data_IF_590141794320
#
_entry.id   IF_590141794320
#
_cell.length_a   1.000
_cell.length_b   1.000
_cell.length_c   1.000
_cell.angle_alpha   90.00
_cell.angle_beta   90.00
_cell.angle_gamma   90.00
#
_symmetry.space_group_name_H-M   'P 1'
#
loop_
_entity.id
_entity.type
_entity.pdbx_description
1 polymer ?
#
# COMPACT_ATOMS: atom_id res chain seq x y z
N UNK A 1 38.06 -87.66 28.27
CA UNK A 1 37.77 -86.62 27.14
C UNK A 1 36.76 -85.36 27.26
N UNK A 2 37.27 -84.31 28.11
CA UNK A 2 36.12 -83.27 28.32
C UNK A 2 36.12 -82.15 27.19
N UNK A 3 36.05 -81.89 26.47
CA UNK A 3 35.84 -80.38 25.79
C UNK A 3 34.87 -79.29 26.43
N UNK A 4 35.17 -78.62 27.65
CA UNK A 4 34.55 -77.59 27.67
C UNK A 4 34.29 -76.26 27.03
N UNK A 5 32.95 -76.38 26.79
CA UNK A 5 32.62 -75.25 25.60
C UNK A 5 32.54 -73.65 26.56
N UNK A 6 33.60 -72.32 26.08
CA UNK A 6 33.45 -71.36 26.46
C UNK A 6 32.53 -70.48 25.78
N UNK A 7 31.13 -70.45 26.53
CA UNK A 7 30.30 -69.06 25.93
C UNK A 7 30.77 -67.68 26.25
N UNK A 8 31.18 -67.10 24.89
CA UNK A 8 31.46 -66.15 25.02
C UNK A 8 30.39 -64.75 24.79
N UNK A 9 30.16 -64.02 26.46
CA UNK A 9 29.37 -62.78 26.10
C UNK A 9 29.60 -61.53 25.28
N UNK A 10 28.83 -60.96 24.10
CA UNK A 10 29.30 -60.15 23.55
C UNK A 10 28.31 -59.05 24.13
N UNK A 11 28.78 -57.99 25.08
CA UNK A 11 28.49 -56.71 25.16
C UNK A 11 28.28 -56.22 24.09
N UNK A 12 26.92 -55.71 23.51
CA UNK A 12 26.50 -54.91 22.33
C UNK A 12 26.31 -53.00 23.28
N UNK A 13 27.89 -52.10 23.45
CA UNK A 13 27.64 -51.02 24.04
C UNK A 13 26.66 -49.83 23.09
N UNK A 14 25.38 -49.42 23.23
CA UNK A 14 24.55 -48.83 22.74
C UNK A 14 24.77 -47.46 23.19
N UNK A 15 25.28 -46.70 22.15
CA UNK A 15 26.08 -45.29 22.26
C UNK A 15 24.71 -44.51 21.99
N UNK A 16 23.94 -44.14 23.08
CA UNK A 16 22.86 -43.17 23.27
C UNK A 16 23.51 -41.65 22.70
N UNK A 17 23.50 -41.29 21.60
CA UNK A 17 23.88 -39.73 20.99
C UNK A 17 22.95 -39.57 21.47
N UNK A 18 22.90 -38.39 22.70
CA UNK A 18 22.05 -36.90 22.72
C UNK A 18 22.10 -36.07 21.29
N UNK A 19 21.38 -36.16 20.44
CA UNK A 19 20.10 -35.11 20.12
C UNK A 19 20.27 -33.93 21.20
N UNK A 20 21.64 -33.23 21.16
CA UNK A 20 21.51 -31.54 21.81
C UNK A 20 20.99 -30.92 20.99
N UNK A 21 19.52 -30.13 21.49
CA UNK A 21 18.60 -29.04 21.21
C UNK A 21 19.93 -27.95 20.09
N UNK A 22 19.83 -27.92 19.44
CA UNK A 22 20.43 -26.74 18.31
C UNK A 22 20.02 -25.60 18.99
N UNK A 23 20.67 -24.64 19.64
CA UNK A 23 20.61 -23.32 20.32
C UNK A 23 20.09 -22.77 19.05
N UNK A 24 19.21 -21.93 19.57
CA UNK A 24 18.60 -21.27 18.79
C UNK A 24 19.39 -19.94 18.73
N UNK A 25 19.71 -19.36 17.35
CA UNK A 25 21.04 -18.28 17.39
C UNK A 25 20.38 -17.10 17.46
N UNK A 26 20.36 -16.30 18.70
CA UNK A 26 19.94 -14.95 19.52
C UNK A 26 19.67 -13.88 17.92
N UNK A 27 18.49 -13.27 18.19
CA UNK A 27 17.92 -12.34 17.36
C UNK A 27 19.26 -11.24 17.28
N UNK A 28 19.56 -11.46 15.26
CA UNK A 28 20.52 -10.43 15.35
C UNK A 28 19.71 -9.30 14.70
N UNK A 29 20.05 -7.68 14.38
CA UNK A 29 19.75 -6.75 13.69
C UNK A 29 20.47 -6.98 12.13
N UNK A 30 19.28 -6.52 11.47
CA UNK A 30 19.38 -6.69 10.09
C UNK A 30 19.08 -5.54 9.24
N UNK A 31 19.90 -4.95 8.26
CA UNK A 31 19.56 -3.65 7.57
C UNK A 31 17.64 -4.39 6.76
N UNK A 32 16.75 -3.28 6.67
CA UNK A 32 15.69 -3.13 6.08
C UNK A 32 15.44 -2.15 4.99
N UNK A 33 15.22 -2.54 3.61
CA UNK A 33 14.90 -0.87 3.14
C UNK A 33 13.00 -1.08 2.17
N UNK A 34 13.11 0.02 2.14
CA UNK A 34 11.38 -0.11 1.46
C UNK A 34 11.37 1.14 0.49
N UNK A 35 11.33 0.43 -0.90
CA UNK A 35 10.97 0.80 -2.07
C UNK A 35 12.42 1.09 -2.14
N UNK A 36 13.31 0.83 -2.07
CA UNK A 36 15.37 1.09 -2.24
C UNK A 36 15.79 2.24 -1.27
N UNK A 37 15.05 2.39 -0.46
CA UNK A 37 15.55 3.13 0.70
C UNK A 37 15.63 2.43 2.08
N UNK A 38 16.55 2.85 2.23
CA UNK A 38 17.00 2.30 4.01
C UNK A 38 16.09 2.20 4.82
N UNK A 39 15.46 1.06 5.81
CA UNK A 39 14.61 2.04 6.63
C UNK A 39 15.56 2.28 7.95
N UNK A 40 14.94 3.45 8.52
CA UNK A 40 15.48 3.80 9.91
C UNK A 40 15.06 2.73 10.82
N UNK A 41 15.66 3.13 12.12
CA UNK A 41 15.56 2.19 13.59
C UNK A 41 16.49 0.70 13.15
N UNK A 42 15.85 -0.26 13.90
CA UNK A 42 16.83 -1.54 13.67
C UNK A 42 15.61 -2.60 13.95
N UNK A 43 15.56 -3.32 12.87
CA UNK A 43 14.97 -4.43 12.41
C UNK A 43 15.65 -5.61 12.88
N UNK A 44 14.93 -6.81 13.27
CA UNK A 44 15.71 -7.83 13.88
C UNK A 44 15.10 -9.01 13.29
N UNK A 45 16.39 -10.12 12.74
CA UNK A 45 16.22 -11.47 11.99
C UNK A 45 16.48 -12.50 13.42
N UNK A 46 15.49 -13.33 13.79
CA UNK A 46 15.48 -14.78 14.43
C UNK A 46 14.75 -15.61 13.75
N UNK A 47 15.06 -16.38 14.23
CA UNK A 47 14.99 -18.27 13.52
C UNK A 47 14.10 -18.08 12.08
N UNK A 48 14.84 -17.27 11.12
CA UNK A 48 14.15 -16.86 9.68
C UNK A 48 13.72 -16.22 9.76
N UNK A 49 12.89 -15.50 10.63
CA UNK A 49 11.88 -14.18 10.55
C UNK A 49 12.28 -12.87 10.65
N UNK A 50 12.22 -12.32 9.82
CA UNK A 50 12.52 -10.61 9.95
C UNK A 50 11.05 -10.18 10.47
N UNK A 51 11.28 -9.37 11.54
CA UNK A 51 10.62 -8.45 12.38
C UNK A 51 10.50 -7.34 12.35
N UNK A 52 10.04 -6.19 11.78
CA UNK A 52 10.27 -4.70 11.65
C UNK A 52 9.50 -4.03 12.55
N UNK A 53 9.84 -2.72 13.23
CA UNK A 53 8.95 -2.04 13.87
C UNK A 53 7.99 -1.20 12.72
N UNK A 54 6.62 -1.75 13.43
CA UNK A 54 5.28 -1.24 12.59
C UNK A 54 5.33 0.16 12.10
N UNK A 55 5.55 0.84 13.04
CA UNK A 55 5.36 2.53 12.78
C UNK A 55 6.58 3.25 12.06
N UNK A 56 7.53 2.83 11.79
CA UNK A 56 8.71 2.94 11.27
C UNK A 56 8.54 2.55 9.71
N UNK A 57 8.07 1.42 9.53
CA UNK A 57 7.57 1.17 8.21
C UNK A 57 6.28 1.62 7.78
N UNK A 58 5.71 1.84 8.49
CA UNK A 58 4.13 2.57 7.65
C UNK A 58 4.66 4.20 7.58
N UNK A 59 5.59 4.88 8.42
CA UNK A 59 6.28 5.80 8.32
C UNK A 59 6.80 6.10 6.74
N UNK A 60 7.64 5.21 6.69
CA UNK A 60 8.89 5.29 5.55
C UNK A 60 7.72 5.20 4.31
N UNK A 61 6.59 4.49 4.30
CA UNK A 61 5.64 4.14 3.40
C UNK A 61 4.96 5.57 2.92
N UNK A 62 4.53 6.16 4.23
CA UNK A 62 3.24 7.61 4.22
C UNK A 62 2.35 7.65 4.70
N UNK A 63 1.65 8.79 4.96
CA UNK A 63 -0.15 8.87 5.00
C UNK A 63 -0.01 7.85 5.85
N UNK A 64 0.04 7.37 7.19
CA UNK A 64 -0.64 6.00 7.76
C UNK A 64 -1.16 7.62 9.35
N UNK A 65 -2.60 7.24 9.72
CA UNK A 65 -2.29 7.19 11.33
C UNK A 65 -2.28 5.77 12.01
N UNK A 66 -1.11 6.12 12.96
CA UNK A 66 -0.96 5.49 13.40
C UNK A 66 -1.10 5.24 15.63
N UNK A 67 -1.66 4.67 16.16
CA UNK A 67 -2.06 4.71 17.67
C UNK A 67 -2.12 3.21 18.20
N UNK A 68 -2.37 3.32 19.49
CA UNK A 68 -2.28 2.47 20.40
C UNK A 68 -3.80 2.40 20.96
N UNK A 69 -4.52 1.01 21.00
CA UNK A 69 -5.98 1.03 20.87
C UNK A 69 -5.77 -0.30 21.48
N UNK A 70 -6.89 -0.62 22.90
CA UNK A 70 -6.78 -1.83 23.27
C UNK A 70 -6.32 -3.26 23.11
N UNK A 71 -5.34 -2.47 23.82
CA UNK A 71 -3.67 -3.55 23.74
C UNK A 71 -3.21 -3.99 22.49
N UNK A 72 -3.03 -3.20 21.28
CA UNK A 72 -2.72 -3.67 19.62
C UNK A 72 -2.15 -2.13 19.25
N UNK A 73 -1.38 -2.35 18.36
CA UNK A 73 -1.20 -1.01 17.36
C UNK A 73 -2.45 -1.67 15.98
N UNK A 74 -2.86 0.41 16.13
CA UNK A 74 -4.24 0.12 15.05
C UNK A 74 -2.96 1.44 14.29
N UNK A 75 -3.30 1.53 12.77
CA UNK A 75 -2.79 1.90 11.67
C UNK A 75 -4.08 2.15 10.85
N UNK A 76 -4.59 2.98 10.01
CA UNK A 76 -5.33 3.51 9.30
C UNK A 76 -4.69 4.69 7.82
N UNK A 77 -5.31 4.22 6.82
CA UNK A 77 -5.20 4.84 5.90
C UNK A 77 -5.89 4.77 4.18
N UNK A 78 -6.78 5.74 4.19
CA UNK A 78 -7.35 5.55 3.14
C UNK A 78 -8.73 4.34 3.06
N UNK A 79 -9.50 4.00 4.22
CA UNK A 79 -10.21 3.44 4.56
C UNK A 79 -9.82 2.16 4.87
N UNK A 80 -8.49 1.83 5.10
CA UNK A 80 -7.49 0.87 5.30
C UNK A 80 -7.17 0.72 6.53
N UNK A 81 -7.67 -0.56 7.79
CA UNK A 81 -7.52 -0.52 9.24
C UNK A 81 -6.75 -1.56 9.07
N UNK A 82 -5.66 -1.35 9.36
CA UNK A 82 -4.57 -2.63 9.88
C UNK A 82 -4.38 -2.63 11.31
N UNK A 83 -4.06 -4.06 11.87
CA UNK A 83 -4.10 -4.27 13.43
C UNK A 83 -2.91 -5.01 13.67
N UNK A 84 -2.15 -4.71 14.58
CA UNK A 84 -1.31 -5.76 15.14
C UNK A 84 -1.42 -6.38 16.61
N UNK A 85 -1.75 -7.11 17.25
CA UNK A 85 -1.85 -7.23 18.74
C UNK A 85 -0.59 -7.68 19.36
N UNK A 86 0.42 -7.70 19.88
CA UNK A 86 1.35 -8.42 20.66
C UNK A 86 0.78 -9.62 21.13
N UNK A 87 1.90 -10.62 21.16
CA UNK A 87 1.33 -12.40 21.37
C UNK A 87 0.49 -13.16 20.53
N UNK A 88 0.45 -12.40 19.40
CA UNK A 88 -0.59 -12.73 18.19
C UNK A 88 0.44 -13.07 16.95
N UNK A 89 0.23 -14.56 16.42
CA UNK A 89 0.85 -15.20 15.26
C UNK A 89 0.20 -14.44 13.81
N UNK A 90 -0.66 -13.55 13.95
CA UNK A 90 -1.44 -13.10 12.98
C UNK A 90 -1.45 -11.36 13.01
N UNK A 91 -1.82 -10.46 11.61
CA UNK A 91 -1.86 -9.25 11.92
C UNK A 91 -3.35 -9.37 10.94
N UNK A 92 -4.47 -8.24 11.14
CA UNK A 92 -5.55 -7.88 10.22
C UNK A 92 -5.47 -7.10 10.05
N UNK A 93 -6.00 -6.84 8.75
CA UNK A 93 -6.40 -5.58 7.84
C UNK A 93 -7.98 -5.98 7.27
N UNK A 94 -8.67 -4.67 7.49
CA UNK A 94 -10.31 -4.65 7.44
C UNK A 94 -10.80 -5.54 7.99
N UNK A 95 -10.48 -6.59 9.20
CA UNK A 95 -10.80 -7.43 9.71
C UNK A 95 -10.66 -8.85 9.10
N UNK A 96 -9.48 -8.87 8.19
CA UNK A 96 -9.55 -10.56 7.52
C UNK A 96 -8.15 -10.45 8.09
N UNK A 97 -7.83 -11.73 8.60
CA UNK A 97 -6.43 -12.45 9.23
C UNK A 97 -5.47 -12.75 8.62
N UNK A 98 -4.24 -12.42 8.65
CA UNK A 98 -2.60 -12.67 7.74
C UNK A 98 -2.38 -13.57 9.18
N UNK A 99 -1.99 -14.75 8.29
CA UNK A 99 -0.92 -15.74 9.88
C UNK A 99 0.31 -15.06 9.22
N UNK A 100 1.46 -14.96 10.46
CA UNK A 100 2.68 -15.22 10.38
C UNK A 100 3.03 -16.34 10.83
N UNK A 101 4.53 -15.85 10.45
CA UNK A 101 5.66 -17.40 11.14
C UNK A 101 6.35 -17.13 12.47
N UNK A 102 5.96 -15.71 13.10
CA UNK A 102 6.38 -15.17 13.98
C UNK A 102 5.09 -14.29 14.69
N UNK A 103 5.39 -14.29 16.20
CA UNK A 103 4.49 -12.98 17.07
C UNK A 103 4.45 -12.13 16.70
N UNK A 104 3.48 -11.01 16.56
CA UNK A 104 3.49 -9.84 16.84
C UNK A 104 4.41 -9.47 18.53
N UNK A 105 5.05 -8.59 18.53
CA UNK A 105 6.10 -7.97 20.25
C UNK A 105 5.93 -6.58 20.10
N UNK A 106 6.52 -6.45 21.78
CA UNK A 106 6.94 -5.16 21.78
C UNK A 106 8.29 -5.16 22.46
N UNK A 107 8.96 -4.32 21.63
CA UNK A 107 10.56 -4.13 22.12
C UNK A 107 10.85 -2.64 22.57
N UNK A 108 11.05 -2.18 23.54
CA UNK A 108 11.75 -0.73 23.62
C UNK A 108 10.56 0.40 23.16
N UNK A 109 9.44 -0.13 23.64
CA UNK A 109 7.91 0.68 23.57
C UNK A 109 7.73 0.46 22.22
N UNK A 110 8.26 -0.09 21.00
CA UNK A 110 7.64 -0.37 19.51
C UNK A 110 7.23 -1.72 19.20
N UNK A 111 6.22 -1.71 18.36
CA UNK A 111 5.31 -3.15 18.06
C UNK A 111 6.10 -3.53 16.88
N UNK A 112 6.58 -4.75 16.79
CA UNK A 112 7.60 -5.63 15.85
C UNK A 112 6.28 -6.32 15.22
N UNK A 113 6.76 -6.56 14.37
CA UNK A 113 5.96 -7.37 13.18
C UNK A 113 6.64 -7.69 12.07
N UNK A 114 6.34 -9.39 11.74
CA UNK A 114 6.67 -10.18 10.50
C UNK A 114 7.16 -9.22 9.37
N UNK A 115 7.75 -9.14 9.20
CA UNK A 115 7.93 -8.32 7.81
C UNK A 115 6.74 -8.88 6.29
N UNK A 116 7.39 -9.82 6.26
CA UNK A 116 6.24 -10.94 4.92
C UNK A 116 5.24 -10.98 5.21
N UNK A 117 4.38 -10.99 6.30
CA UNK A 117 3.18 -11.03 6.84
C UNK A 117 2.87 -9.88 6.42
N UNK A 118 3.30 -8.91 7.35
CA UNK A 118 2.79 -7.34 6.29
C UNK A 118 2.58 -7.05 5.29
N UNK A 119 3.78 -7.35 4.65
CA UNK A 119 3.76 -6.90 2.98
C UNK A 119 2.72 -7.93 2.09
N UNK A 120 2.34 -9.16 2.32
CA UNK A 120 1.00 -10.08 1.79
C UNK A 120 -0.55 -9.29 2.53
N UNK A 121 -0.13 -9.18 3.40
CA UNK A 121 -1.54 -8.05 3.91
C UNK A 121 -2.04 -7.19 3.43
N UNK A 122 -1.32 -6.23 3.07
CA UNK A 122 -0.97 -5.29 1.95
C UNK A 122 -0.88 -5.15 0.73
N UNK A 123 -0.55 -6.34 -0.06
CA UNK A 123 -0.54 -6.95 -1.42
C UNK A 123 1.22 -6.29 -1.59
N UNK A 124 1.68 -5.81 -0.82
CA UNK A 124 3.50 -5.53 -1.01
C UNK A 124 4.23 -6.58 -1.35
N UNK A 125 5.33 -6.75 -1.90
CA UNK A 125 6.35 -7.60 -1.58
C UNK A 125 7.71 -7.71 -0.75
N UNK A 126 8.01 -8.83 -0.39
CA UNK A 126 9.36 -8.92 0.60
C UNK A 126 10.16 -9.80 0.46
N UNK A 127 11.35 -9.71 -0.16
CA UNK A 127 12.33 -10.66 0.12
C UNK A 127 13.52 -10.57 0.52
N UNK A 128 14.44 -11.59 0.45
CA UNK A 128 15.82 -11.59 1.09
C UNK A 128 16.84 -10.90 -0.24
N UNK A 129 17.40 -10.11 0.21
CA UNK A 129 18.18 -8.86 -0.58
C UNK A 129 19.64 -9.96 0.19
N UNK A 130 20.22 -10.90 -0.38
CA UNK A 130 21.52 -11.42 0.07
C UNK A 130 22.99 -10.27 -0.29
N UNK A 131 23.12 -9.62 -1.18
CA UNK A 131 23.81 -8.64 -1.06
C UNK A 131 24.05 -7.58 -0.16
N UNK A 132 22.33 -7.03 0.10
CA UNK A 132 22.58 -6.20 1.69
C UNK A 132 22.51 -6.87 3.37
N UNK A 133 22.16 -7.91 2.85
CA UNK A 133 22.13 -8.68 3.95
C UNK A 133 21.08 -8.60 4.81
N UNK A 134 19.98 -8.38 4.91
CA UNK A 134 19.27 -8.12 4.92
C UNK A 134 17.66 -8.43 3.71
N UNK A 135 16.42 -7.43 4.59
CA UNK A 135 15.44 -7.65 3.74
C UNK A 135 14.84 -6.72 2.68
N UNK A 136 14.49 -6.76 1.77
CA UNK A 136 13.70 -5.67 0.72
C UNK A 136 12.78 -5.86 0.52
N UNK A 137 11.91 -4.53 0.71
CA UNK A 137 10.53 -4.18 0.61
C UNK A 137 10.19 -3.72 -0.16
N UNK A 138 9.11 -4.17 -1.30
CA UNK A 138 8.28 -2.94 -2.33
C UNK A 138 7.23 -3.19 -2.15
N UNK A 139 6.73 -1.92 -2.24
CA UNK A 139 5.25 -1.20 -1.82
C UNK A 139 4.35 -1.17 -3.03
N UNK A 140 5.34 -0.92 -4.57
CA UNK A 140 4.31 -0.64 -5.35
C UNK A 140 4.08 1.28 -5.60
N UNK A 141 4.14 1.86 -4.21
CA UNK A 141 4.32 2.96 -3.71
C UNK A 141 5.55 4.09 -4.53
N UNK A 142 5.18 5.13 -5.69
CA UNK A 142 6.42 5.44 -5.88
C UNK A 142 6.65 6.50 -4.68
N UNK A 143 7.90 6.89 -4.77
CA UNK A 143 8.69 7.80 -4.05
C UNK A 143 7.70 9.11 -3.61
N UNK A 144 6.69 9.57 -4.69
CA UNK A 144 5.58 10.60 -4.31
C UNK A 144 4.90 10.57 -3.65
N UNK A 145 4.46 9.51 -3.41
CA UNK A 145 3.24 8.44 -2.18
C UNK A 145 1.98 7.69 -2.96
N UNK A 146 2.09 7.67 -4.30
CA UNK A 146 0.99 6.54 -4.45
C UNK A 146 1.91 6.06 -5.65
N UNK A 147 0.50 4.96 -6.13
CA UNK A 147 0.39 3.71 -6.73
C UNK A 147 0.62 3.72 -8.19
N UNK A 148 1.48 2.95 -8.72
CA UNK A 148 1.33 2.99 -10.42
C UNK A 148 -0.18 2.91 -11.13
N UNK A 149 -0.73 1.85 -10.00
CA UNK A 149 -2.20 2.16 -10.68
C UNK A 149 -3.12 3.24 -10.93
N UNK A 150 -2.56 4.22 -9.13
CA UNK A 150 -3.33 5.73 -9.26
C UNK A 150 -2.86 6.31 -10.66
N UNK A 151 -1.23 6.65 -11.00
CA UNK A 151 -1.03 7.35 -11.78
C UNK A 151 -1.25 6.96 -13.48
N UNK A 152 -1.61 5.37 -13.66
CA UNK A 152 -2.27 4.62 -14.07
C UNK A 152 -3.56 4.90 -14.79
N UNK A 153 -4.38 5.30 -13.58
CA UNK A 153 -6.05 5.49 -14.41
C UNK A 153 -6.39 6.63 -14.00
N UNK A 154 -5.24 7.91 -13.50
CA UNK A 154 -5.48 9.19 -13.15
C UNK A 154 -4.90 9.80 -14.75
N UNK A 155 -3.66 9.49 -15.30
CA UNK A 155 -3.03 10.10 -16.42
C UNK A 155 -4.32 9.45 -17.75
N UNK A 156 -4.88 8.46 -17.61
CA UNK A 156 -5.80 8.04 -18.93
C UNK A 156 -6.79 9.14 -18.72
N UNK A 157 -7.62 9.24 -17.65
CA UNK A 157 -8.84 10.15 -17.63
C UNK A 157 -8.59 11.08 -17.63
N UNK A 158 -7.38 11.57 -17.20
CA UNK A 158 -7.14 13.32 -17.74
C UNK A 158 -7.00 13.55 -19.15
N UNK A 159 -6.64 12.27 -19.44
CA UNK A 159 -6.17 12.41 -21.29
C UNK A 159 -7.37 12.51 -22.28
N UNK A 160 -8.45 11.69 -21.53
CA UNK A 160 -9.44 11.35 -21.91
C UNK A 160 -10.46 12.30 -22.08
N UNK A 161 -10.42 13.07 -20.81
CA UNK A 161 -11.21 14.33 -20.76
C UNK A 161 -10.75 15.66 -21.28
N UNK A 162 -9.87 15.48 -21.07
CA UNK A 162 -8.92 17.21 -21.54
C UNK A 162 -7.93 17.41 -21.84
N UNK A 163 -7.27 16.31 -23.02
CA UNK A 163 -5.70 16.00 -23.84
C UNK A 163 -5.54 17.33 -24.55
N UNK A 164 -6.28 18.33 -24.84
CA UNK A 164 -6.66 19.29 -25.50
C UNK A 164 -6.29 20.87 -24.79
N UNK A 165 -6.51 20.10 -23.37
CA UNK A 165 -6.49 21.47 -22.53
C UNK A 165 -5.12 21.78 -22.39
N UNK A 166 -4.46 22.78 -21.71
CA UNK A 166 -3.48 23.66 -20.91
C UNK A 166 -3.54 22.58 -19.94
N UNK A 167 -2.18 22.92 -20.02
CA UNK A 167 -1.65 22.14 -18.36
C UNK A 167 -2.40 22.21 -16.74
N UNK A 168 -2.61 23.60 -17.03
CA UNK A 168 -3.79 24.15 -16.03
C UNK A 168 -5.04 23.36 -15.73
N UNK A 169 -5.51 23.11 -17.09
CA UNK A 169 -6.65 22.18 -17.28
C UNK A 169 -7.12 20.83 -17.11
N UNK A 170 -5.79 20.57 -17.82
CA UNK A 170 -5.39 19.00 -17.32
C UNK A 170 -5.53 18.85 -15.77
N UNK A 171 -4.71 19.13 -15.03
CA UNK A 171 -4.71 19.46 -13.69
C UNK A 171 -5.87 19.92 -12.94
N UNK A 172 -7.02 20.43 -12.97
CA UNK A 172 -8.25 20.50 -12.71
C UNK A 172 -8.82 19.83 -12.55
N UNK A 173 -8.92 18.77 -13.81
CA UNK A 173 -9.94 17.63 -14.10
C UNK A 173 -9.72 16.74 -13.16
N UNK A 174 -7.47 16.41 -13.17
CA UNK A 174 -7.22 15.62 -11.99
C UNK A 174 -7.28 16.03 -10.47
N UNK A 175 -7.68 17.45 -10.14
CA UNK A 175 -7.44 17.70 -8.92
C UNK A 175 -9.49 17.20 -8.33
N UNK A 176 -10.27 17.48 -9.82
CA UNK A 176 -11.85 16.69 -9.50
C UNK A 176 -12.00 15.33 -8.92
N UNK A 177 -10.97 14.69 -9.83
CA UNK A 177 -11.02 12.78 -9.15
C UNK A 177 -10.56 12.97 -8.10
N UNK A 178 -9.47 13.59 -7.66
CA UNK A 178 -8.77 13.36 -6.11
C UNK A 178 -10.07 14.21 -5.13
N UNK A 179 -10.43 15.22 -5.71
CA UNK A 179 -11.32 15.55 -4.64
C UNK A 179 -12.59 14.34 -4.40
N UNK A 180 -12.71 14.04 -5.11
CA UNK A 180 -13.95 13.50 -5.10
C UNK A 180 -13.44 11.71 -4.14
N UNK A 181 -12.18 11.03 -4.94
CA UNK A 181 -11.86 10.18 -3.15
C UNK A 181 -11.84 10.56 -1.82
N UNK A 182 -11.35 11.89 -1.59
CA UNK A 182 -11.58 12.12 -0.46
C UNK A 182 -12.87 12.95 0.28
N UNK A 183 -13.87 12.36 -0.61
CA UNK A 183 -15.00 12.96 -0.23
C UNK A 183 -15.77 11.68 0.16
N UNK A 184 -16.90 11.87 1.02
CA UNK A 184 -18.06 10.83 1.51
C UNK A 184 -18.77 10.38 0.44
N UNK A 185 -19.22 11.68 -0.60
CA UNK A 185 -20.63 11.28 -1.73
C UNK A 185 -20.05 10.32 -2.76
N UNK A 186 -18.49 9.80 -2.69
CA UNK A 186 -17.93 9.48 -3.73
C UNK A 186 -17.17 8.05 -3.59
N UNK A 187 -16.75 7.54 -4.04
CA UNK A 187 -15.41 5.75 -3.78
C UNK A 187 -14.56 6.22 -3.61
N UNK A 188 -13.43 5.62 -3.04
CA UNK A 188 -12.22 6.22 -2.00
C UNK A 188 -10.86 5.61 -2.66
N UNK A 189 -11.26 5.58 -3.61
CA UNK A 189 -9.92 4.82 -4.71
C UNK A 189 -9.88 5.81 -6.10
N UNK A 190 -8.75 5.93 -6.57
CA UNK A 190 -9.03 6.88 -8.21
C UNK A 190 -9.71 6.07 -9.17
N UNK A 191 -9.29 4.47 -9.34
CA UNK A 191 -9.86 3.65 -10.62
C UNK A 191 -11.39 3.43 -9.73
N UNK A 192 -12.10 3.29 -8.83
CA UNK A 192 -13.41 3.24 -8.26
C UNK A 192 -14.43 4.46 -8.98
N UNK A 193 -13.41 5.47 -8.48
CA UNK A 193 -13.92 6.94 -8.88
C UNK A 193 -14.35 7.28 -10.27
N UNK A 194 -13.12 6.74 -11.30
CA UNK A 194 -13.00 6.56 -12.68
C UNK A 194 -14.42 5.90 -13.12
N UNK A 195 -14.38 4.82 -12.76
CA UNK A 195 -15.39 3.39 -13.08
C UNK A 195 -16.74 3.62 -12.34
N UNK A 196 -17.28 4.92 -11.27
CA UNK A 196 -18.54 4.73 -10.81
C UNK A 196 -19.52 4.76 -11.72
N UNK A 197 -20.43 4.45 -11.25
CA UNK A 197 -22.06 4.20 -11.92
C UNK A 197 -23.25 4.29 -10.99
N UNK A 198 -22.80 4.85 -9.84
CA UNK A 198 -23.73 4.82 -8.71
C UNK A 198 -24.93 6.05 -9.19
N UNK A 199 -24.87 7.00 -9.94
CA UNK A 199 -25.96 8.23 -9.91
C UNK A 199 -25.87 7.89 -12.22
N UNK A 200 -25.04 7.45 -12.56
CA UNK A 200 -24.78 7.23 -13.97
C UNK A 200 -23.36 6.74 -13.87
N UNK A 201 -22.99 7.10 -15.42
CA UNK A 201 -21.71 7.14 -15.90
C UNK A 201 -20.60 8.33 -15.80
N UNK A 202 -19.98 8.76 -14.46
CA UNK A 202 -19.30 9.79 -14.55
C UNK A 202 -18.45 10.07 -15.26
N UNK A 203 -17.44 9.51 -16.01
CA UNK A 203 -16.93 9.57 -16.99
C UNK A 203 -17.23 8.95 -18.77
N UNK A 204 -17.86 9.88 -19.48
CA UNK A 204 -18.01 9.45 -21.34
C UNK A 204 -16.34 8.41 -21.24
N UNK A 205 -15.45 8.73 -21.24
CA UNK A 205 -14.39 7.78 -21.94
C UNK A 205 -14.59 6.30 -21.48
N UNK A 206 -14.92 6.13 -19.98
CA UNK A 206 -15.46 4.50 -19.39
C UNK A 206 -16.67 3.89 -20.47
N UNK A 207 -17.49 4.85 -21.14
CA UNK A 207 -18.78 3.91 -21.67
C UNK A 207 -18.34 4.13 -23.22
N UNK A 208 -17.07 4.62 -23.73
CA UNK A 208 -16.85 4.61 -25.31
C UNK A 208 -15.60 4.10 -25.51
N UNK A 209 -14.77 3.41 -24.72
CA UNK A 209 -13.94 2.57 -24.56
C UNK A 209 -12.14 3.74 -24.58
N UNK A 210 -12.49 4.86 -24.60
CA UNK A 210 -11.46 5.97 -24.92
C UNK A 210 -10.48 5.89 -23.39
N UNK A 211 -10.97 5.87 -22.29
CA UNK A 211 -10.20 5.16 -21.24
C UNK A 211 -9.04 4.28 -21.17
N UNK A 212 -9.06 3.73 -21.48
CA UNK A 212 -7.99 2.59 -22.34
C UNK A 212 -6.99 3.31 -23.46
N UNK A 213 -7.10 4.45 -23.97
CA UNK A 213 -6.22 4.95 -24.88
C UNK A 213 -4.61 5.34 -24.22
N UNK A 214 -3.89 5.44 -24.80
CA UNK A 214 -2.43 6.02 -24.10
C UNK A 214 -2.77 7.43 -24.12
N UNK A 215 -2.41 7.70 -22.45
CA UNK A 215 -2.33 9.17 -22.06
C UNK A 215 -0.80 9.92 -22.92
N UNK A 216 -1.50 11.29 -23.14
CA UNK A 216 -0.35 12.23 -23.60
C UNK A 216 0.68 12.20 -22.47
N UNK A 217 2.05 12.41 -22.89
CA UNK A 217 2.99 12.89 -22.22
C UNK A 217 2.61 14.12 -21.14
N UNK A 218 1.73 15.01 -21.42
CA UNK A 218 1.58 16.04 -20.72
C UNK A 218 0.24 15.79 -19.55
N UNK A 219 -0.77 14.65 -19.94
CA UNK A 219 -1.31 14.22 -19.02
C UNK A 219 -0.75 12.97 -18.13
N UNK A 220 0.19 12.54 -18.06
CA UNK A 220 1.05 12.26 -17.40
C UNK A 220 1.82 13.23 -16.33
N UNK A 221 2.43 14.13 -16.67
CA UNK A 221 3.09 15.35 -16.04
C UNK A 221 2.09 15.86 -14.66
N UNK A 222 0.67 15.83 -15.79
CA UNK A 222 -0.40 16.70 -14.98
C UNK A 222 -0.70 15.62 -13.42
N UNK A 223 -0.96 14.25 -14.04
CA UNK A 223 -1.41 13.27 -12.94
C UNK A 223 -0.54 13.33 -11.91
N UNK A 224 0.90 13.36 -12.29
CA UNK A 224 1.78 13.31 -11.11
C UNK A 224 1.93 14.55 -10.06
N UNK A 225 1.74 15.82 -10.83
CA UNK A 225 1.57 16.58 -9.94
C UNK A 225 0.70 16.80 -9.16
N UNK A 226 -0.70 16.12 -9.66
CA UNK A 226 -1.50 16.03 -8.73
C UNK A 226 -2.10 15.29 -7.82
N UNK A 227 -1.20 13.94 -7.74
CA UNK A 227 -0.86 12.61 -7.05
C UNK A 227 0.28 13.10 -5.97
N UNK A 228 1.51 13.76 -6.32
CA UNK A 228 2.70 14.45 -5.54
C UNK A 228 2.02 15.97 -4.69
N UNK A 229 0.69 16.24 -4.86
CA UNK A 229 0.45 17.15 -4.29
C UNK A 229 0.74 18.51 -4.32
N UNK A 230 1.27 18.32 -5.14
CA UNK A 230 1.84 20.00 -5.87
C UNK A 230 1.09 21.13 -6.61
N UNK A 231 -0.17 20.39 -6.59
CA UNK A 231 -0.39 21.09 -7.87
C UNK A 231 -2.63 21.27 -7.85
N UNK A 232 -2.58 21.83 -6.87
CA UNK A 232 -4.40 22.47 -6.74
C UNK A 232 -4.98 23.75 -7.03
N UNK A 233 -5.73 23.47 -8.22
CA UNK A 233 -6.18 24.54 -8.93
C UNK A 233 -7.67 25.12 -9.07
N UNK A 234 -8.53 24.25 -8.50
CA UNK A 234 -9.68 24.12 -8.41
C UNK A 234 -10.23 23.86 -7.36
N UNK A 235 -9.27 24.27 -5.55
CA UNK A 235 -9.81 23.62 -4.87
C UNK A 235 -10.53 22.43 -4.46
N UNK A 236 -11.93 22.48 -3.77
CA UNK A 236 -12.53 21.53 -3.20
C UNK A 236 -13.62 20.97 -4.61
N UNK A 237 -13.96 21.17 -6.03
CA UNK A 237 -14.52 21.48 -6.67
C UNK A 237 -14.47 19.74 -7.35
N UNK A 238 -16.17 18.99 -6.92
CA UNK A 238 -16.00 17.94 -7.19
C UNK A 238 -17.11 17.84 -8.54
N UNK A 239 -17.27 18.95 -9.30
CA UNK A 239 -18.02 18.53 -10.87
C UNK A 239 -17.46 19.37 -11.83
N UNK A 240 -17.64 19.04 -13.03
CA UNK A 240 -17.24 19.93 -14.15
C UNK A 240 -17.44 19.28 -15.65
N UNK A 241 -18.20 19.97 -16.19
CA UNK A 241 -18.49 20.26 -17.41
C UNK A 241 -18.08 21.42 -18.68
N UNK A 242 -17.76 20.55 -20.29
CA UNK A 242 -17.77 21.53 -21.14
C UNK A 242 -19.02 22.19 -21.49
N UNK A 243 -19.09 23.91 -21.49
CA UNK A 243 -20.22 24.07 -22.11
C UNK A 243 -21.09 24.16 -23.82
N UNK A 244 -19.59 23.70 -24.60
CA UNK A 244 -19.55 23.76 -25.59
C UNK A 244 -20.33 22.03 -26.02
N UNK A 245 -20.09 21.14 -24.98
CA UNK A 245 -20.90 19.48 -25.27
C UNK A 245 -21.90 19.38 -24.52
N UNK A 246 -22.00 20.34 -23.44
CA UNK A 246 -23.40 20.08 -22.60
C UNK A 246 -23.91 21.08 -22.14
N UNK A 247 -25.21 21.16 -22.04
CA UNK A 247 -25.96 22.42 -21.47
C UNK A 247 -25.87 22.29 -20.13
N UNK A 248 -25.31 21.43 -19.02
CA UNK A 248 -24.80 21.08 -18.04
C UNK A 248 -26.39 21.92 -17.15
N UNK A 249 -27.30 21.65 -17.47
CA UNK A 249 -28.60 21.67 -17.13
C UNK A 249 -28.52 21.79 -15.50
N UNK A 250 -28.32 19.98 -14.97
CA UNK A 250 -28.33 19.64 -13.06
C UNK A 250 -27.45 20.33 -12.75
N UNK A 251 -25.78 20.85 -13.31
CA UNK A 251 -24.97 20.96 -12.44
C UNK A 251 -25.10 22.30 -12.41
N UNK A 252 -25.34 22.92 -12.95
CA UNK A 252 -26.29 24.47 -13.15
C UNK A 252 -26.91 24.96 -12.09
N UNK A 253 -28.20 24.03 -12.05
CA UNK A 253 -29.08 24.07 -11.36
C UNK A 253 -28.91 23.72 -9.77
N UNK A 254 -27.95 22.93 -9.65
CA UNK A 254 -27.80 22.21 -8.36
C UNK A 254 -26.45 22.47 -7.55
N UNK A 255 -24.92 22.70 -8.01
CA UNK A 255 -23.80 22.92 -7.75
C UNK A 255 -23.42 24.36 -7.79
N UNK A 256 -22.45 24.51 -6.88
CA UNK A 256 -21.99 26.42 -7.15
C UNK A 256 -20.90 26.36 -8.03
N UNK A 257 -21.51 27.20 -8.94
CA UNK A 257 -20.10 27.80 -9.68
C UNK A 257 -18.82 28.23 -9.18
N UNK A 258 -17.83 27.78 -9.38
CA UNK A 258 -16.52 28.39 -8.41
C UNK A 258 -15.35 28.73 -9.90
N UNK A 259 -15.50 28.31 -11.03
CA UNK A 259 -14.26 29.03 -11.83
C UNK A 259 -14.20 28.27 -13.20
N UNK A 260 -14.07 28.90 -14.17
CA UNK A 260 -13.34 28.30 -15.79
C UNK A 260 -11.86 27.91 -15.99
N UNK A 261 -11.86 27.06 -16.68
CA UNK A 261 -10.18 26.90 -16.98
C UNK A 261 -9.97 26.51 -18.15
N UNK A 262 -9.50 27.01 -19.49
CA UNK A 262 -9.51 26.57 -20.74
C UNK A 262 -11.36 26.37 -20.96
N UNK A 263 -11.95 25.56 -21.88
CA UNK A 263 -13.28 25.10 -22.19
C UNK A 263 -14.02 24.51 -21.13
N UNK A 264 -13.41 24.33 -19.74
CA UNK A 264 -14.68 23.33 -18.55
C UNK A 264 -14.97 24.66 -17.61
N UNK A 265 -16.07 24.17 -17.13
CA UNK A 265 -16.44 24.86 -15.98
C UNK A 265 -16.43 23.92 -14.78
N UNK A 266 -15.84 24.75 -13.84
CA UNK A 266 -15.97 23.73 -12.42
C UNK A 266 -16.69 23.88 -10.99
N UNK A 267 -17.20 23.21 -10.29
CA UNK A 267 -18.76 23.53 -9.47
C UNK A 267 -17.87 22.70 -8.65
N UNK A 268 -18.37 23.53 -7.18
CA UNK A 268 -18.41 22.99 -5.67
C UNK A 268 -19.61 21.43 -5.63
#
# INVERSE_FOLDING_TARGET
MNRKLLAGFSAALLTLSALSPAASAAPRSVPVTVDGALLGGVSYLDSGVTTVPLRTLLDAVGGWDIWWDGGQAVAVKNGVTLTARPGESALSVNGAKQSALAPVYVRSGRTYVPVRALCQAMGWTAEWDGALGGAAVTTGISAAGYTEEDLYWLSRVISAESRGESLEGQIAVGNVVMNRVVSDEFPNTIKEVVFDRKDGVQFEPVSNGTIYNQPTAQSVAAARAVLSGTASVVGNCLYFYAPALSLGTWINANRTYYKTIGCHRFYL
#
